data_IF_450131364336
#
_entry.id   IF_450131364336
#
_cell.length_a   1.000
_cell.length_b   1.000
_cell.length_c   1.000
_cell.angle_alpha   90.00
_cell.angle_beta   90.00
_cell.angle_gamma   90.00
#
_symmetry.space_group_name_H-M   'P 1'
#
loop_
_entity.id
_entity.type
_entity.pdbx_description
1 polymer ?
#
# COMPACT_ATOMS: atom_id res chain seq x y z
N UNK A 1 13.84 1.68 39.73
CA UNK A 1 12.26 2.73 39.96
C UNK A 1 11.34 2.15 39.97
N UNK A 2 10.93 1.85 41.33
CA UNK A 2 9.73 0.98 41.94
C UNK A 2 8.59 1.54 41.39
N UNK A 3 7.59 0.22 41.08
CA UNK A 3 6.19 0.94 39.92
C UNK A 3 5.33 0.98 41.43
N UNK A 4 4.48 2.00 41.28
CA UNK A 4 3.49 2.29 42.21
C UNK A 4 2.48 1.41 42.17
N UNK A 5 2.18 0.04 42.97
CA UNK A 5 1.00 -0.77 42.76
C UNK A 5 0.29 -0.17 43.40
N UNK A 6 -1.01 0.02 42.67
CA UNK A 6 -2.49 0.71 43.04
C UNK A 6 -2.68 0.12 44.66
N UNK A 7 -3.09 1.29 45.21
CA UNK A 7 -3.17 0.96 46.85
C UNK A 7 -5.02 0.37 47.13
N UNK A 8 -5.75 0.41 46.13
CA UNK A 8 -6.84 -0.29 46.38
C UNK A 8 -7.46 -0.99 46.35
N UNK A 9 -7.21 -2.20 47.29
CA UNK A 9 -7.70 -3.89 47.19
C UNK A 9 -9.46 -4.30 46.72
N UNK A 10 -9.73 -3.59 47.11
CA UNK A 10 -11.46 -3.69 47.13
C UNK A 10 -12.02 -2.47 45.33
N UNK A 11 -11.29 -1.85 45.06
CA UNK A 11 -12.16 -1.38 44.01
C UNK A 11 -12.08 -2.44 42.49
N UNK A 12 -12.75 -1.81 41.43
CA UNK A 12 -12.53 -2.47 40.20
C UNK A 12 -11.15 -2.11 39.38
N UNK A 13 -10.50 -3.69 39.21
CA UNK A 13 -9.39 -3.55 38.42
C UNK A 13 -9.08 -2.48 37.56
N UNK A 14 -7.79 -1.53 37.59
CA UNK A 14 -8.18 -1.32 36.39
C UNK A 14 -7.12 -1.16 34.77
N UNK A 15 -8.10 -1.28 34.23
CA UNK A 15 -7.47 -1.58 32.50
C UNK A 15 -5.97 -1.44 32.40
N UNK A 16 -5.51 -2.28 31.93
CA UNK A 16 -4.17 -2.03 31.36
C UNK A 16 -4.09 -0.84 30.10
N UNK A 17 -3.11 -0.18 30.19
CA UNK A 17 -2.78 0.99 29.54
C UNK A 17 -3.32 0.31 27.36
N UNK A 18 -2.65 -0.84 27.31
CA UNK A 18 -3.04 -1.44 26.05
C UNK A 18 -4.63 -1.70 25.82
N UNK A 19 -5.75 -1.97 26.51
CA UNK A 19 -7.00 -1.95 26.53
C UNK A 19 -7.47 -0.78 26.51
N UNK A 20 -7.07 0.42 27.18
CA UNK A 20 -6.99 1.63 26.99
C UNK A 20 -7.57 2.24 25.84
N UNK A 21 -8.56 2.96 25.60
CA UNK A 21 -8.95 3.48 24.25
C UNK A 21 -8.54 5.53 24.32
N UNK A 22 -6.91 5.37 24.76
CA UNK A 22 -6.30 6.71 25.47
C UNK A 22 -6.17 7.83 24.35
N UNK A 23 -6.31 7.75 23.03
CA UNK A 23 -6.66 8.88 22.23
C UNK A 23 -7.63 9.19 21.35
N UNK A 24 -7.97 10.49 21.71
CA UNK A 24 -9.21 11.20 21.14
C UNK A 24 -8.73 11.82 19.90
N UNK A 25 -10.06 11.48 19.11
CA UNK A 25 -10.29 12.34 17.73
C UNK A 25 -11.34 13.21 17.59
N UNK A 26 -11.20 14.29 17.00
CA UNK A 26 -12.44 15.11 16.50
C UNK A 26 -12.94 15.09 15.60
N UNK A 27 -13.99 14.93 15.30
CA UNK A 27 -14.40 15.08 13.86
C UNK A 27 -15.81 16.33 13.67
N UNK A 28 -15.54 17.34 12.77
CA UNK A 28 -17.13 18.05 12.21
C UNK A 28 -17.22 17.44 11.02
N UNK A 29 -18.55 17.43 11.06
CA UNK A 29 -19.64 16.66 10.72
C UNK A 29 -20.63 17.66 10.21
N UNK A 30 -21.32 17.41 8.65
CA UNK A 30 -22.52 18.16 8.54
C UNK A 30 -23.68 17.52 8.77
N UNK A 31 -24.56 18.07 9.07
CA UNK A 31 -26.10 18.05 9.73
C UNK A 31 -26.19 16.33 9.02
N UNK A 32 -26.42 16.30 8.17
CA UNK A 32 -26.86 14.91 7.10
C UNK A 32 -26.46 13.91 7.69
N UNK A 33 -24.35 13.57 7.76
CA UNK A 33 -23.45 12.59 7.90
C UNK A 33 -24.01 12.39 9.39
N UNK A 34 -24.14 13.59 10.71
CA UNK A 34 -23.95 13.28 12.14
C UNK A 34 -25.10 12.02 11.86
N UNK A 35 -26.77 12.62 11.51
CA UNK A 35 -28.26 12.43 11.56
C UNK A 35 -27.73 10.11 10.95
N UNK A 36 -27.21 10.48 9.67
CA UNK A 36 -26.97 8.93 9.03
C UNK A 36 -25.88 8.14 10.09
N UNK A 37 -25.25 8.56 10.70
CA UNK A 37 -24.13 8.31 11.71
C UNK A 37 -25.00 7.35 12.70
N UNK A 38 -25.96 8.60 13.77
CA UNK A 38 -26.82 8.91 14.15
C UNK A 38 -27.76 7.69 14.76
N UNK A 39 -28.52 7.75 12.93
CA UNK A 39 -29.54 6.06 12.96
C UNK A 39 -28.76 5.07 12.63
N UNK A 40 -27.63 4.69 12.32
CA UNK A 40 -27.05 3.66 12.07
C UNK A 40 -26.22 2.78 13.36
N UNK A 41 -25.97 3.93 14.19
CA UNK A 41 -25.68 3.33 15.33
C UNK A 41 -26.73 3.38 16.03
N UNK A 42 -27.78 3.42 16.29
CA UNK A 42 -28.98 2.88 16.81
C UNK A 42 -29.51 1.74 16.09
N UNK A 43 -29.41 1.27 15.23
CA UNK A 43 -30.38 0.41 14.47
C UNK A 43 -29.50 -0.52 14.82
N UNK A 44 -27.96 -0.59 14.96
CA UNK A 44 -27.21 -1.62 15.55
C UNK A 44 -27.05 -1.88 17.22
N UNK A 45 -27.90 -1.02 17.45
CA UNK A 45 -28.06 -0.63 19.40
C UNK A 45 -26.46 -0.34 20.15
N UNK A 46 -25.67 0.08 19.16
CA UNK A 46 -24.42 0.62 19.94
C UNK A 46 -24.21 1.76 19.64
N UNK A 47 -23.16 2.93 20.79
CA UNK A 47 -22.77 4.20 20.64
C UNK A 47 -22.15 4.91 19.53
N UNK A 48 -22.51 5.66 19.15
CA UNK A 48 -21.97 6.59 17.91
C UNK A 48 -19.90 6.40 18.20
N UNK A 49 -19.55 6.46 18.98
CA UNK A 49 -17.59 5.99 19.05
C UNK A 49 -17.11 4.92 18.55
N UNK A 50 -18.47 3.74 19.28
CA UNK A 50 -18.10 2.27 18.54
C UNK A 50 -18.86 2.25 17.55
N UNK A 51 -19.78 2.67 16.58
CA UNK A 51 -20.06 2.42 15.20
C UNK A 51 -18.84 2.97 14.24
N UNK A 52 -18.41 4.27 14.56
CA UNK A 52 -16.81 5.12 14.27
C UNK A 52 -15.43 4.03 14.00
N UNK A 53 -15.54 3.24 15.48
CA UNK A 53 -14.47 2.39 15.57
C UNK A 53 -14.52 1.29 14.72
N UNK A 54 -15.74 0.74 14.81
CA UNK A 54 -16.03 -0.63 13.85
C UNK A 54 -16.04 -0.48 12.52
N UNK A 55 -15.97 1.06 11.69
CA UNK A 55 -16.12 1.56 10.61
C UNK A 55 -14.63 1.63 10.41
N UNK A 56 -14.06 2.03 10.88
CA UNK A 56 -12.10 2.10 10.55
C UNK A 56 -11.72 0.76 10.74
N UNK A 57 -12.05 -0.48 11.85
CA UNK A 57 -11.28 -1.49 11.90
C UNK A 57 -11.79 -1.95 10.33
N UNK A 58 -13.17 -1.77 9.82
CA UNK A 58 -13.48 -2.35 8.37
C UNK A 58 -13.52 -1.87 7.33
N UNK A 59 -12.85 -0.31 7.31
CA UNK A 59 -12.63 0.34 6.33
C UNK A 59 -11.30 -0.32 5.31
N UNK A 60 -11.44 -1.03 3.61
CA UNK A 60 -10.57 -1.03 2.91
C UNK A 60 -10.20 -0.09 2.63
N UNK A 61 -9.04 0.49 2.92
CA UNK A 61 -8.19 1.82 2.50
C UNK A 61 -8.00 1.49 0.84
N UNK A 62 -8.80 1.92 -0.37
CA UNK A 62 -8.40 1.80 -1.71
C UNK A 62 -7.00 2.39 -2.10
N UNK A 63 -5.98 2.25 -2.15
CA UNK A 63 -4.63 3.05 -2.81
C UNK A 63 -4.63 3.10 -4.37
N UNK A 64 -4.98 4.10 -4.46
CA UNK A 64 -5.73 4.29 -6.50
C UNK A 64 -3.90 3.58 -6.86
N UNK A 65 -2.87 3.66 -6.62
CA UNK A 65 -1.66 3.27 -7.33
C UNK A 65 -0.33 2.66 -6.18
N UNK A 66 -0.14 1.56 -6.11
CA UNK A 66 0.57 1.29 -4.89
C UNK A 66 1.97 1.91 -5.52
N UNK A 67 3.22 1.84 -4.90
CA UNK A 67 4.63 1.96 -5.53
C UNK A 67 5.08 0.97 -6.30
N UNK A 68 4.63 -0.27 -5.66
CA UNK A 68 4.74 -1.51 -6.69
C UNK A 68 4.18 -1.42 -7.80
N UNK A 69 2.80 -1.03 -8.19
CA UNK A 69 2.11 -0.66 -9.04
C UNK A 69 2.99 0.19 -10.13
N UNK A 70 2.91 1.62 -9.59
CA UNK A 70 3.71 2.50 -10.47
C UNK A 70 5.17 1.77 -10.41
N UNK A 71 6.03 1.33 -10.20
CA UNK A 71 7.21 0.42 -10.62
C UNK A 71 7.03 0.11 -11.77
N UNK A 72 5.76 -1.08 -12.04
CA UNK A 72 5.34 -1.81 -12.79
C UNK A 72 4.90 -1.42 -14.11
N UNK A 73 3.87 -0.01 -14.16
CA UNK A 73 4.05 1.01 -15.33
C UNK A 73 5.34 1.20 -15.38
N UNK A 74 6.46 2.07 -14.88
CA UNK A 74 7.45 2.25 -15.23
C UNK A 74 8.37 1.44 -16.43
N UNK A 75 8.74 0.30 -16.01
CA UNK A 75 9.31 -0.66 -16.70
C UNK A 75 8.12 -0.91 -17.61
N UNK A 76 6.88 -1.65 -18.06
CA UNK A 76 6.29 -1.49 -18.97
C UNK A 76 6.14 -0.39 -20.06
N UNK A 77 6.41 1.00 -19.51
CA UNK A 77 6.37 2.05 -19.91
C UNK A 77 8.38 2.19 -21.21
N UNK A 78 8.96 1.75 -20.36
CA UNK A 78 10.64 1.41 -20.92
C UNK A 78 10.23 0.57 -21.77
N UNK A 79 9.86 -0.83 -21.35
CA UNK A 79 9.68 -1.54 -22.18
C UNK A 79 8.87 -1.35 -23.48
N UNK A 80 8.02 -0.85 -23.61
CA UNK A 80 7.49 -0.22 -24.51
C UNK A 80 8.10 0.71 -25.72
N UNK A 81 9.11 1.88 -25.29
CA UNK A 81 9.89 2.28 -25.45
C UNK A 81 11.12 1.99 -26.57
N UNK A 82 11.51 0.35 -26.26
CA UNK A 82 12.38 -0.41 -26.53
C UNK A 82 12.20 -0.89 -27.81
N UNK A 83 10.68 -1.12 -27.71
CA UNK A 83 10.56 -1.66 -28.81
C UNK A 83 9.86 -0.78 -29.65
N UNK A 84 9.75 0.16 -29.55
CA UNK A 84 9.48 1.20 -30.47
C UNK A 84 11.04 1.62 -31.40
N UNK A 85 11.64 1.74 -30.73
CA UNK A 85 13.26 1.67 -31.06
C UNK A 85 13.55 1.00 -31.85
N UNK A 86 13.78 -0.38 -31.51
CA UNK A 86 13.89 -1.68 -32.29
C UNK A 86 12.96 -0.99 -33.85
N UNK A 87 11.79 -1.13 -33.89
CA UNK A 87 11.07 -0.74 -34.70
C UNK A 87 11.67 0.24 -35.53
N UNK A 88 11.63 1.55 -34.99
CA UNK A 88 12.14 2.61 -35.88
C UNK A 88 13.82 2.03 -36.65
N UNK A 89 14.31 1.41 -35.84
CA UNK A 89 15.54 1.49 -36.50
C UNK A 89 15.78 -0.03 -37.35
N UNK A 90 14.81 -0.60 -37.33
CA UNK A 90 14.73 -1.56 -38.02
C UNK A 90 14.32 -1.44 -39.55
N UNK A 91 13.19 -0.08 -39.48
CA UNK A 91 12.77 0.50 -40.66
C UNK A 91 13.59 1.23 -41.54
N UNK A 92 14.54 1.43 -40.71
CA UNK A 92 15.78 2.49 -40.79
C UNK A 92 16.96 2.03 -41.76
N UNK A 93 17.56 0.91 -40.97
CA UNK A 93 18.66 0.12 -41.37
C UNK A 93 18.48 -1.27 -42.03
N UNK A 94 17.26 -1.56 -42.13
CA UNK A 94 16.61 -3.53 -42.74
C UNK A 94 16.50 -4.57 -41.41
N UNK A 95 15.74 -5.39 -41.65
CA UNK A 95 15.30 -6.44 -40.50
C UNK A 95 16.83 -7.45 -39.99
N UNK A 96 17.84 -7.38 -41.01
CA UNK A 96 19.10 -8.14 -40.85
C UNK A 96 19.64 -7.79 -39.79
N UNK A 97 20.35 -6.34 -40.14
CA UNK A 97 21.06 -5.31 -39.44
C UNK A 97 20.70 -5.65 -37.79
N UNK A 98 19.49 -5.03 -37.91
CA UNK A 98 18.77 -4.96 -36.23
C UNK A 98 18.82 -6.85 -35.71
N UNK A 99 18.37 -7.53 -36.48
CA UNK A 99 18.00 -8.88 -35.77
C UNK A 99 19.96 -9.07 -35.67
N UNK A 100 21.15 -8.89 -35.99
CA UNK A 100 22.08 -8.81 -35.52
C UNK A 100 22.71 -8.72 -34.59
N UNK A 101 22.08 -7.18 -34.32
CA UNK A 101 22.54 -6.31 -33.02
C UNK A 101 21.78 -6.77 -31.98
N UNK A 102 20.58 -6.96 -32.10
CA UNK A 102 19.34 -7.64 -30.55
C UNK A 102 20.53 -9.12 -30.49
N UNK A 103 20.98 -10.05 -31.19
CA UNK A 103 21.41 -11.70 -31.11
C UNK A 103 22.45 -11.07 -30.04
N UNK A 104 23.74 -9.94 -30.88
CA UNK A 104 24.50 -9.53 -30.14
C UNK A 104 24.42 -8.62 -28.49
N UNK A 105 23.55 -8.36 -28.70
CA UNK A 105 23.03 -7.39 -27.04
C UNK A 105 22.60 -8.57 -26.24
N UNK A 106 21.86 -9.99 -26.71
CA UNK A 106 21.11 -10.46 -25.95
C UNK A 106 21.94 -11.35 -24.91
N UNK A 107 23.42 -12.08 -26.11
CA UNK A 107 24.44 -12.84 -25.86
C UNK A 107 25.11 -11.85 -24.81
N UNK A 108 25.21 -10.62 -24.49
CA UNK A 108 25.82 -9.87 -23.48
C UNK A 108 25.04 -9.88 -22.29
N UNK A 109 23.88 -9.37 -22.84
CA UNK A 109 23.22 -9.61 -21.48
C UNK A 109 23.04 -11.05 -20.69
N UNK A 110 22.73 -11.73 -21.13
CA UNK A 110 23.02 -13.59 -20.75
C UNK A 110 24.44 -13.75 -20.35
N UNK A 111 25.65 -12.48 -20.24
CA UNK A 111 27.05 -12.35 -19.99
C UNK A 111 26.81 -12.01 -18.66
N UNK A 112 26.03 -10.76 -18.40
CA UNK A 112 25.96 -10.11 -17.33
C UNK A 112 25.01 -10.71 -16.37
N UNK A 113 23.70 -11.26 -16.21
CA UNK A 113 22.42 -11.53 -15.77
C UNK A 113 23.69 -13.67 -15.21
N UNK A 114 24.43 -14.07 -15.76
CA UNK A 114 25.38 -14.99 -15.08
C UNK A 114 25.96 -14.80 -13.88
N UNK A 115 26.86 -13.04 -14.24
CA UNK A 115 27.64 -12.69 -13.24
C UNK A 115 27.00 -12.61 -11.91
N UNK A 116 26.01 -11.87 -12.41
CA UNK A 116 24.99 -11.54 -11.12
C UNK A 116 24.47 -12.62 -10.51
N UNK A 117 24.16 -13.68 -10.87
CA UNK A 117 23.76 -14.78 -10.29
C UNK A 117 24.86 -15.57 -9.58
N UNK A 118 26.09 -15.54 -10.50
CA UNK A 118 27.21 -16.19 -9.65
C UNK A 118 28.13 -15.18 -8.10
N UNK A 119 27.81 -14.14 -8.47
CA UNK A 119 27.79 -13.10 -7.29
C UNK A 119 26.70 -13.25 -6.03
N UNK A 120 25.93 -14.01 -5.89
CA UNK A 120 24.46 -14.13 -4.83
C UNK A 120 24.90 -15.40 -4.17
#
# INVERSE_FOLDING_TARGET
MKTIKNRNSNGRPAKKPSEKKGYKITVKMATEEYYSMKAKAGLVGINRSEFIRQCIRSTVIKQRLSPELMRHIRQLSGMANNVNQIARTANAAGYIEVHNHCLIMSERLDKVIKRIEDDC
#
